data_IF_984730974780
#
_entry.id   IF_984730974780
#
_cell.length_a   1.000
_cell.length_b   1.000
_cell.length_c   1.000
_cell.angle_alpha   90.00
_cell.angle_beta   90.00
_cell.angle_gamma   90.00
#
_symmetry.space_group_name_H-M   'P 1'
#
loop_
_entity.id
_entity.type
_entity.pdbx_description
1 polymer ?
#
# COMPACT_ATOMS: atom_id res chain seq x y z
N UNK A 1 26.49 -24.72 -16.19
CA UNK A 1 26.62 -23.88 -14.88
C UNK A 1 25.73 -23.74 -13.68
N UNK A 2 26.59 -24.49 -12.94
CA UNK A 2 26.06 -25.75 -11.68
C UNK A 2 25.19 -24.41 -10.48
N UNK A 3 24.44 -24.62 -10.63
CA UNK A 3 23.42 -23.78 -9.02
C UNK A 3 23.77 -23.96 -7.40
N UNK A 4 24.59 -24.63 -7.46
CA UNK A 4 24.22 -25.36 -6.13
C UNK A 4 25.59 -25.24 -4.84
N UNK A 5 25.63 -23.81 -5.01
CA UNK A 5 27.18 -22.80 -4.39
C UNK A 5 26.52 -21.28 -3.86
N UNK A 6 24.65 -21.21 -3.72
CA UNK A 6 24.60 -20.12 -3.04
C UNK A 6 24.37 -20.36 -1.53
N UNK A 7 24.94 -19.20 -0.86
CA UNK A 7 25.01 -19.29 0.50
C UNK A 7 23.67 -19.29 0.90
N UNK A 8 23.33 -19.76 2.47
CA UNK A 8 21.45 -19.83 3.00
C UNK A 8 20.96 -18.35 2.69
N UNK A 9 22.26 -17.04 2.94
CA UNK A 9 22.03 -16.08 3.18
C UNK A 9 21.34 -14.97 1.96
N UNK A 10 21.93 -16.12 0.42
CA UNK A 10 21.34 -15.54 -0.69
C UNK A 10 20.21 -16.32 -1.25
N UNK A 11 20.13 -17.74 -0.89
CA UNK A 11 18.88 -18.44 -0.98
C UNK A 11 17.44 -17.46 -0.61
N UNK A 12 17.56 -17.46 0.82
CA UNK A 12 16.63 -16.04 1.69
C UNK A 12 16.27 -14.97 1.04
N UNK A 13 17.38 -14.01 0.02
CA UNK A 13 17.18 -13.29 -0.20
C UNK A 13 16.21 -13.14 -1.88
N UNK A 14 16.39 -14.03 -2.18
CA UNK A 14 15.73 -14.40 -3.53
C UNK A 14 14.18 -14.57 -3.18
N UNK A 15 13.42 -14.56 -1.74
CA UNK A 15 12.11 -14.54 -2.21
C UNK A 15 11.84 -13.18 -0.87
N UNK A 16 12.85 -12.35 -1.25
CA UNK A 16 12.56 -10.93 -0.38
C UNK A 16 11.21 -10.78 -1.43
N UNK A 17 10.58 -10.00 -1.17
CA UNK A 17 8.97 -9.03 -1.41
C UNK A 17 9.50 -8.09 -1.69
N UNK A 18 10.49 -7.24 -1.90
CA UNK A 18 11.17 -5.83 -2.13
C UNK A 18 10.07 -5.11 -2.97
N UNK A 19 9.35 -3.90 -2.80
CA UNK A 19 9.17 -3.24 -3.22
C UNK A 19 7.28 -3.12 -2.93
N UNK A 20 7.02 -4.61 -2.65
CA UNK A 20 5.68 -4.43 -2.15
C UNK A 20 5.12 -3.90 -1.36
N UNK A 21 3.93 -3.17 -0.83
CA UNK A 21 3.39 -2.72 0.68
C UNK A 21 2.28 -3.55 1.07
N UNK A 22 1.75 -3.46 1.68
CA UNK A 22 0.45 -4.06 2.86
C UNK A 22 -0.49 -2.75 2.61
N UNK A 23 -1.86 -2.97 1.88
CA UNK A 23 -2.76 -2.19 1.87
C UNK A 23 -2.80 -2.26 3.98
N UNK A 24 -3.75 -0.97 4.26
CA UNK A 24 -3.68 -0.76 5.64
C UNK A 24 -5.33 -0.78 5.75
N UNK A 25 -6.28 -1.02 4.83
CA UNK A 25 -7.69 -1.63 4.46
C UNK A 25 -7.68 -3.19 4.82
N UNK A 26 -7.18 -3.88 3.70
CA UNK A 26 -7.73 -5.14 3.54
C UNK A 26 -6.59 -5.86 3.89
N UNK A 27 -5.33 -5.50 3.96
CA UNK A 27 -3.96 -6.42 4.04
C UNK A 27 -2.99 -7.10 2.88
N UNK A 28 -3.71 -6.77 1.97
CA UNK A 28 -3.55 -7.43 0.53
C UNK A 28 -1.98 -6.98 0.21
N UNK A 29 -1.48 -7.76 -0.09
CA UNK A 29 -0.04 -7.32 -0.93
C UNK A 29 -0.25 -6.48 -2.37
N UNK A 30 0.23 -4.98 -2.29
CA UNK A 30 0.04 -4.44 -3.59
C UNK A 30 1.12 -3.58 -4.07
N UNK A 31 1.35 -3.42 -5.29
CA UNK A 31 2.41 -2.81 -5.65
C UNK A 31 1.87 -1.66 -6.33
N UNK A 32 2.87 -0.68 -6.39
CA UNK A 32 2.21 0.68 -6.73
C UNK A 32 3.33 1.03 -7.85
N UNK A 33 2.79 1.81 -8.68
CA UNK A 33 3.70 2.83 -10.15
C UNK A 33 4.82 3.97 -9.29
N UNK A 34 5.90 3.33 -9.81
CA UNK A 34 7.15 4.14 -8.99
C UNK A 34 6.81 5.47 -8.75
N UNK A 35 6.96 6.62 -8.12
CA UNK A 35 6.58 7.62 -7.92
C UNK A 35 5.49 8.46 -7.68
N UNK A 36 4.69 7.35 -7.97
CA UNK A 36 2.93 7.65 -8.00
C UNK A 36 2.55 8.51 -6.61
N UNK A 37 2.12 9.64 -5.65
CA UNK A 37 1.65 10.20 -4.87
C UNK A 37 0.30 9.59 -4.10
N UNK A 38 0.17 9.27 -5.25
CA UNK A 38 -1.56 8.84 -4.66
C UNK A 38 -1.69 7.28 -5.79
N UNK A 39 -2.39 5.99 -5.06
CA UNK A 39 -2.41 5.25 -5.64
C UNK A 39 -3.56 4.33 -5.12
N UNK A 40 -4.65 3.76 -6.13
CA UNK A 40 -5.80 3.01 -5.27
C UNK A 40 -5.04 1.49 -5.20
N UNK A 41 -6.18 0.74 -4.22
CA UNK A 41 -5.72 -0.31 -3.71
C UNK A 41 -6.65 -1.45 -4.74
N UNK A 42 -6.04 -2.29 -5.76
CA UNK A 42 -7.21 -2.75 -6.47
C UNK A 42 -7.91 -4.28 -5.99
N UNK A 43 -7.72 -4.02 -4.76
CA UNK A 43 -8.25 -4.80 -4.37
C UNK A 43 -9.72 -4.62 -3.39
N UNK A 44 -9.76 -3.55 -2.97
CA UNK A 44 -10.53 -3.15 -1.79
C UNK A 44 -11.27 -1.63 -2.54
N UNK A 45 -10.33 -0.94 -3.32
CA UNK A 45 -10.76 -0.33 -3.88
C UNK A 45 -10.37 1.41 -3.19
N UNK A 46 -9.73 1.34 -1.92
CA UNK A 46 -9.40 2.25 -1.07
C UNK A 46 -7.98 3.13 -1.47
N UNK A 47 -8.51 4.67 -1.63
CA UNK A 47 -7.15 5.35 -2.47
C UNK A 47 -6.50 5.90 -1.00
N UNK A 48 -5.39 5.47 -1.12
CA UNK A 48 -4.02 5.68 -0.41
C UNK A 48 -2.77 7.04 -0.92
N UNK A 49 -2.22 7.88 0.18
CA UNK A 49 -1.25 8.53 -0.12
C UNK A 49 0.40 8.25 0.43
N UNK A 50 0.82 8.46 -0.72
CA UNK A 50 2.20 7.78 -0.39
C UNK A 50 3.25 8.39 -0.80
N UNK A 51 4.52 8.29 -0.14
CA UNK A 51 5.60 8.91 -0.16
C UNK A 51 6.83 8.14 -0.15
N UNK A 52 7.63 8.59 -1.22
CA UNK A 52 9.16 7.70 -1.55
C UNK A 52 10.45 8.06 -1.02
N UNK A 53 10.29 9.70 0.01
CA UNK A 53 11.51 9.67 0.73
C UNK A 53 12.66 9.17 0.86
N UNK A 54 12.26 8.03 1.36
CA UNK A 54 13.04 6.84 2.03
C UNK A 54 13.26 5.74 1.53
N UNK A 55 12.73 5.47 0.25
CA UNK A 55 13.20 4.25 -1.06
C UNK A 55 12.75 4.49 -2.08
N UNK A 56 13.46 5.12 -3.29
CA UNK A 56 12.94 5.18 -4.56
C UNK A 56 12.42 3.83 -4.88
N UNK A 57 12.29 2.62 -4.58
CA UNK A 57 11.78 1.44 -5.06
C UNK A 57 10.80 1.04 -3.79
N UNK A 58 10.31 1.17 -2.73
CA UNK A 58 9.16 0.58 -2.09
C UNK A 58 8.83 2.13 -1.25
N UNK A 59 7.36 2.45 -1.60
CA UNK A 59 6.56 3.73 -0.82
C UNK A 59 6.03 3.57 0.27
N UNK A 60 5.93 4.66 1.09
CA UNK A 60 5.04 4.45 2.33
C UNK A 60 3.70 4.92 2.70
N UNK A 61 3.02 4.51 2.94
CA UNK A 61 1.64 4.93 3.51
C UNK A 61 1.23 6.12 4.06
N UNK A 62 0.76 6.86 3.86
CA UNK A 62 1.13 8.27 4.49
C UNK A 62 -0.26 8.62 5.40
N UNK A 63 -1.28 8.07 4.75
CA UNK A 63 -2.88 7.37 5.27
C UNK A 63 -3.76 7.57 3.92
N UNK A 64 -4.85 7.85 4.11
CA UNK A 64 -5.72 7.49 3.11
C UNK A 64 -6.25 8.73 2.53
N UNK A 65 -6.56 8.99 1.34
CA UNK A 65 -6.82 9.95 0.53
C UNK A 65 -8.63 10.12 0.74
N UNK A 66 -8.80 10.97 2.06
CA UNK A 66 -10.35 11.57 2.18
C UNK A 66 -10.83 12.07 1.20
N UNK A 67 -11.89 11.86 0.33
CA UNK A 67 -12.59 12.44 -0.39
C UNK A 67 -13.23 13.60 0.40
N UNK A 68 -13.24 14.48 0.11
CA UNK A 68 -13.96 15.50 0.95
C UNK A 68 -15.53 15.40 0.62
N UNK A 69 -16.23 14.08 0.91
CA UNK A 69 -17.43 14.02 1.02
C UNK A 69 -17.88 14.92 2.30
N UNK A 70 -18.63 16.36 2.43
CA UNK A 70 -19.51 16.83 3.40
C UNK A 70 -20.24 15.75 3.82
N UNK A 71 -20.30 15.62 5.35
CA UNK A 71 -20.55 14.34 5.78
C UNK A 71 -22.29 14.90 5.41
N UNK A 72 -22.94 14.25 4.61
CA UNK A 72 -24.33 14.70 4.33
C UNK A 72 -24.92 14.33 5.43
N UNK A 73 -25.45 15.79 6.19
CA UNK A 73 -25.75 16.04 7.54
C UNK A 73 -27.58 15.08 7.71
N UNK A 74 -27.22 13.32 7.50
CA UNK A 74 -28.30 12.96 8.04
C UNK A 74 -28.87 13.68 9.06
N UNK A 75 -30.29 14.61 8.99
CA UNK A 75 -30.72 15.35 9.97
C UNK A 75 -31.47 14.09 11.29
N UNK A 76 -30.82 14.28 12.09
CA UNK A 76 -31.37 13.62 13.11
C UNK A 76 -32.82 13.92 13.60
N UNK A 77 -33.91 13.26 12.85
CA UNK A 77 -35.32 13.23 13.49
C UNK A 77 -35.30 12.47 14.12
N UNK A 78 -35.24 13.54 15.39
CA UNK A 78 -35.21 13.44 17.06
C UNK A 78 -36.62 12.61 16.91
N UNK A 79 -36.88 10.91 17.10
CA UNK A 79 -38.58 10.89 18.06
C UNK A 79 -38.50 11.35 19.32
N UNK A 80 -39.47 12.48 19.36
CA UNK A 80 -39.89 12.40 20.61
C UNK A 80 -40.35 11.86 21.30
#
# INVERSE_FOLDING_TARGET
MTKENESTMQQLTHNRTTGSIRCLNCFERITFEKGALQAQCPKCGYAWRLSWILSPDTPRIRGPVWQNTEPEREEYHGSE
#
